data_IF_710109562752
#
_entry.id   IF_710109562752
#
_cell.length_a   1.000
_cell.length_b   1.000
_cell.length_c   1.000
_cell.angle_alpha   90.00
_cell.angle_beta   90.00
_cell.angle_gamma   90.00
#
_symmetry.space_group_name_H-M   'P 1'
#
loop_
_entity.id
_entity.type
_entity.pdbx_description
1 polymer ?
#
# COMPACT_ATOMS: atom_id res chain seq x y z
N UNK A 1 -29.14 3.47 4.60
CA UNK A 1 -27.21 4.09 4.93
C UNK A 1 -26.85 3.39 6.37
N UNK A 2 -25.36 3.40 5.94
CA UNK A 2 -24.80 2.46 7.16
C UNK A 2 -24.97 3.34 8.65
N UNK A 3 -24.81 3.01 9.99
CA UNK A 3 -25.05 3.98 11.02
C UNK A 3 -23.93 4.60 10.88
N UNK A 4 -24.55 5.48 11.57
CA UNK A 4 -23.71 7.33 11.88
C UNK A 4 -22.11 7.00 12.51
N UNK A 5 -22.10 5.54 13.55
CA UNK A 5 -21.01 5.60 14.17
C UNK A 5 -20.13 4.52 12.91
N UNK A 6 -21.00 4.23 12.56
CA UNK A 6 -19.96 3.23 11.69
C UNK A 6 -19.21 4.09 10.42
N UNK A 7 -20.35 5.11 9.81
CA UNK A 7 -19.49 6.02 8.92
C UNK A 7 -18.58 7.11 9.76
N UNK A 8 -18.42 7.27 10.77
CA UNK A 8 -17.60 8.37 11.56
C UNK A 8 -16.47 6.99 12.35
N UNK A 9 -16.23 6.48 12.37
CA UNK A 9 -14.74 5.38 13.50
C UNK A 9 -14.59 4.38 11.84
N UNK A 10 -15.24 4.07 10.52
CA UNK A 10 -14.37 3.32 10.23
C UNK A 10 -14.87 3.86 8.52
N UNK A 11 -15.91 3.99 8.25
CA UNK A 11 -15.68 4.25 6.81
C UNK A 11 -14.95 5.77 6.35
N UNK A 12 -15.15 6.97 7.08
CA UNK A 12 -13.85 8.21 6.70
C UNK A 12 -13.21 8.05 7.16
N UNK A 13 -12.20 7.57 8.45
CA UNK A 13 -10.77 6.98 8.39
C UNK A 13 -10.48 5.76 7.48
N UNK A 14 -11.39 5.08 6.94
CA UNK A 14 -10.93 4.46 5.48
C UNK A 14 -10.71 5.06 4.49
N UNK A 15 -11.56 5.78 3.99
CA UNK A 15 -11.60 6.42 3.35
C UNK A 15 -10.08 7.56 3.08
N UNK A 16 -10.04 8.48 4.06
CA UNK A 16 -8.69 8.91 4.09
C UNK A 16 -7.46 8.11 4.15
N UNK A 17 -7.49 7.39 4.78
CA UNK A 17 -5.99 5.95 4.68
C UNK A 17 -6.54 5.93 2.91
N UNK A 18 -7.18 5.81 2.20
CA UNK A 18 -6.89 5.26 0.87
C UNK A 18 -6.39 6.16 0.03
N UNK A 19 -7.44 7.39 0.49
CA UNK A 19 -7.55 8.60 -0.25
C UNK A 19 -5.49 9.25 -0.15
N UNK A 20 -4.79 8.71 0.71
CA UNK A 20 -3.19 9.37 1.25
C UNK A 20 -2.01 8.01 0.93
N UNK A 21 -2.94 6.42 0.56
CA UNK A 21 -1.74 5.43 0.59
C UNK A 21 -2.74 4.84 -0.53
N UNK A 22 -3.82 4.50 -1.08
CA UNK A 22 -3.70 3.73 -1.72
C UNK A 22 -4.78 4.45 -3.71
N UNK A 23 -4.75 5.58 -3.36
CA UNK A 23 -5.46 6.40 -4.58
C UNK A 23 -4.66 5.61 -5.85
N UNK A 24 -3.39 6.00 -6.35
CA UNK A 24 -2.73 5.42 -6.95
C UNK A 24 -3.06 3.86 -7.67
N UNK A 25 -2.83 3.15 -6.60
CA UNK A 25 -2.54 1.45 -6.40
C UNK A 25 -4.40 1.03 -6.94
N UNK A 26 -5.28 2.04 -6.40
CA UNK A 26 -6.91 1.72 -6.75
C UNK A 26 -6.75 1.51 -8.05
N UNK A 27 -6.59 2.62 -8.72
CA UNK A 27 -6.40 3.15 -10.19
C UNK A 27 -6.33 2.13 -11.12
N UNK A 28 -4.58 1.91 -11.00
CA UNK A 28 -3.78 1.29 -11.58
C UNK A 28 -4.38 -0.25 -11.51
N UNK A 29 -4.75 -1.18 -10.58
CA UNK A 29 -5.68 -2.48 -10.55
C UNK A 29 -6.49 -2.23 -11.20
N UNK A 30 -7.21 -0.79 -11.30
CA UNK A 30 -8.96 -0.88 -11.84
C UNK A 30 -8.46 -0.71 -13.36
N UNK A 31 -7.19 0.06 -14.14
CA UNK A 31 -6.68 -0.13 -15.40
C UNK A 31 -6.38 -0.94 -15.94
N UNK A 32 -5.73 -2.00 -15.19
CA UNK A 32 -5.55 -3.39 -15.64
C UNK A 32 -6.26 -4.67 -16.01
N UNK A 33 -7.13 -4.20 -15.08
CA UNK A 33 -9.04 -5.16 -15.04
C UNK A 33 -9.66 -5.05 -16.20
N UNK A 34 -9.43 -3.42 -16.25
CA UNK A 34 -10.12 -3.13 -17.43
C UNK A 34 -9.49 -3.49 -19.07
N UNK A 35 -8.29 -3.68 -19.26
CA UNK A 35 -7.19 -4.04 -20.54
C UNK A 35 -7.68 -5.44 -20.59
N UNK A 36 -7.47 -6.55 -19.11
CA UNK A 36 -7.94 -7.40 -19.33
C UNK A 36 -8.86 -7.75 -19.91
N UNK A 37 -10.32 -7.32 -19.30
CA UNK A 37 -11.94 -7.24 -19.62
C UNK A 37 -11.64 -7.43 -21.05
N UNK A 38 -10.98 -6.29 -21.71
CA UNK A 38 -11.23 -5.45 -23.29
C UNK A 38 -10.54 -6.70 -24.16
N UNK A 39 -9.12 -7.37 -23.78
CA UNK A 39 -8.23 -8.39 -23.99
C UNK A 39 -9.09 -9.53 -24.52
N UNK A 40 -10.03 -10.08 -23.14
CA UNK A 40 -10.39 -10.91 -23.55
C UNK A 40 -11.97 -11.04 -24.05
N UNK A 41 -12.64 -9.84 -24.75
CA UNK A 41 -13.60 -9.17 -25.47
C UNK A 41 -14.89 -9.58 -24.48
N UNK A 42 -14.81 -9.53 -22.86
CA UNK A 42 -15.32 -9.39 -21.76
C UNK A 42 -16.12 -8.34 -22.39
N UNK A 43 -15.64 -6.97 -22.64
CA UNK A 43 -16.17 -5.64 -22.89
C UNK A 43 -15.78 -5.40 -24.10
N UNK A 44 -16.19 -4.52 -25.03
CA UNK A 44 -15.68 -3.49 -26.35
C UNK A 44 -14.75 -2.83 -25.94
N UNK A 45 -13.93 -2.67 -26.57
CA UNK A 45 -12.64 -2.17 -26.86
C UNK A 45 -13.34 -0.09 -26.60
N UNK A 46 -14.30 0.01 -27.34
CA UNK A 46 -15.07 1.27 -27.04
C UNK A 46 -15.33 1.68 -25.54
N UNK A 47 -15.72 0.97 -25.54
CA UNK A 47 -15.98 0.85 -23.32
C UNK A 47 -15.00 0.83 -22.79
N UNK A 48 -14.01 0.10 -23.09
CA UNK A 48 -12.62 0.46 -22.28
C UNK A 48 -12.36 1.92 -22.20
N UNK A 49 -12.16 1.81 -23.79
CA UNK A 49 -11.17 3.42 -23.70
C UNK A 49 -12.19 4.55 -23.15
N UNK A 50 -13.22 4.67 -23.06
CA UNK A 50 -14.35 5.60 -22.24
C UNK A 50 -13.69 5.03 -20.52
N UNK A 51 -13.91 3.83 -20.19
CA UNK A 51 -13.42 3.79 -19.08
C UNK A 51 -11.86 4.24 -18.77
N UNK A 52 -11.18 4.10 -19.19
CA UNK A 52 -9.94 4.02 -18.96
C UNK A 52 -9.30 5.82 -19.83
N UNK A 53 -9.70 6.63 -19.89
CA UNK A 53 -10.60 7.83 -20.04
C UNK A 53 -10.81 8.35 -18.70
N UNK A 54 -11.39 8.12 -18.40
CA UNK A 54 -11.69 8.63 -16.89
C UNK A 54 -11.20 8.04 -15.86
N UNK A 55 -10.31 7.06 -15.59
CA UNK A 55 -9.53 6.37 -14.68
C UNK A 55 -8.39 7.47 -14.97
N UNK A 56 -7.63 7.83 -16.30
CA UNK A 56 -6.52 8.51 -16.01
C UNK A 56 -6.92 9.99 -15.38
N UNK A 57 -8.58 10.47 -15.99
CA UNK A 57 -8.72 11.83 -15.30
C UNK A 57 -8.71 11.71 -13.92
N UNK A 58 -8.93 10.66 -13.28
CA UNK A 58 -8.77 10.51 -11.88
C UNK A 58 -7.27 10.43 -11.33
N UNK A 59 -6.39 9.94 -12.71
CA UNK A 59 -5.25 9.55 -11.79
C UNK A 59 -4.34 11.23 -11.84
N UNK A 60 -5.10 11.84 -12.49
CA UNK A 60 -4.53 13.19 -12.65
C UNK A 60 -4.55 14.00 -11.72
N UNK A 61 -5.83 14.02 -10.58
CA UNK A 61 -6.24 14.57 -9.72
C UNK A 61 -6.21 14.12 -8.15
N UNK A 62 -5.06 13.03 -8.04
CA UNK A 62 -4.51 12.55 -6.99
C UNK A 62 -4.22 13.32 -5.91
N UNK A 63 -3.36 14.85 -5.94
CA UNK A 63 -3.63 15.59 -4.97
C UNK A 63 -4.82 16.68 -4.84
N UNK A 64 -5.46 16.77 -5.61
CA UNK A 64 -6.85 17.31 -5.85
C UNK A 64 -8.15 17.00 -5.88
N UNK A 65 -8.58 16.07 -5.68
CA UNK A 65 -9.48 15.35 -5.88
C UNK A 65 -11.00 16.34 -6.33
N UNK A 66 -11.50 16.46 -7.64
CA UNK A 66 -12.19 17.62 -8.29
C UNK A 66 -13.66 16.76 -8.33
N UNK A 67 -13.98 15.54 -7.42
CA UNK A 67 -15.58 15.07 -7.21
C UNK A 67 -15.88 14.66 -5.87
N UNK A 68 -16.77 14.91 -5.78
CA UNK A 68 -17.43 14.78 -4.26
C UNK A 68 -17.34 13.13 -3.80
N UNK A 69 -16.51 13.22 -2.68
CA UNK A 69 -16.05 12.02 -1.91
C UNK A 69 -17.51 12.09 -0.71
N UNK A 70 -18.07 11.23 -0.89
CA UNK A 70 -18.79 10.58 0.20
C UNK A 70 -18.59 9.40 1.23
N UNK A 71 -19.59 9.63 2.59
CA UNK A 71 -18.91 8.06 2.94
C UNK A 71 -20.12 7.37 2.77
N UNK A 72 -21.40 7.58 2.16
CA UNK A 72 -22.88 6.65 2.12
C UNK A 72 -22.02 5.92 0.87
N UNK A 73 -21.62 5.71 0.45
CA UNK A 73 -20.89 4.85 -0.18
C UNK A 73 -19.25 3.92 0.30
N UNK A 74 -19.19 2.78 0.67
CA UNK A 74 -18.24 2.68 1.81
C UNK A 74 -16.95 2.62 1.71
N UNK A 75 -16.27 2.95 0.70
CA UNK A 75 -15.03 2.79 0.88
C UNK A 75 -14.39 4.25 -0.85
N UNK A 76 -13.32 4.49 -0.97
CA UNK A 76 -13.13 5.10 -2.19
C UNK A 76 -12.92 4.37 -3.21
N UNK A 77 -12.93 2.98 -3.71
CA UNK A 77 -13.63 2.52 -4.82
C UNK A 77 -14.81 2.62 -4.93
N UNK A 78 -15.47 2.46 -4.38
CA UNK A 78 -16.97 2.80 -5.02
C UNK A 78 -16.93 4.64 -4.97
N UNK A 79 -16.54 5.19 -4.57
CA UNK A 79 -16.23 7.12 -4.66
C UNK A 79 -15.76 7.11 -6.12
N UNK A 80 -14.83 5.74 -6.50
CA UNK A 80 -14.56 5.85 -7.79
C UNK A 80 -15.13 5.33 -9.41
N UNK A 81 -15.99 4.42 -8.55
CA UNK A 81 -17.04 3.86 -9.37
C UNK A 81 -18.01 5.06 -9.84
N UNK A 82 -18.54 5.52 -8.55
CA UNK A 82 -19.59 6.44 -9.02
C UNK A 82 -19.32 7.25 -9.82
N UNK A 83 -17.94 8.24 -9.55
CA UNK A 83 -17.25 9.08 -10.55
C UNK A 83 -17.77 8.77 -11.88
N UNK A 84 -16.47 7.36 -12.09
CA UNK A 84 -17.17 7.17 -13.60
C UNK A 84 -18.07 6.54 -14.21
N UNK A 85 -19.27 6.35 -13.39
CA UNK A 85 -20.52 6.12 -13.88
C UNK A 85 -21.08 7.56 -14.28
N UNK A 86 -21.10 8.71 -13.26
CA UNK A 86 -21.43 10.12 -13.04
C UNK A 86 -20.76 10.20 -15.17
N UNK A 87 -19.73 10.38 -15.24
CA UNK A 87 -18.69 10.70 -16.31
C UNK A 87 -19.09 9.69 -18.16
N UNK A 88 -19.52 8.89 -17.56
CA UNK A 88 -19.74 7.68 -18.83
C UNK A 88 -20.88 7.49 -18.68
N UNK A 89 -21.89 6.57 -17.86
CA UNK A 89 -23.25 6.05 -18.40
C UNK A 89 -22.98 4.77 -17.01
N UNK A 90 -24.18 4.75 -16.87
CA UNK A 90 -24.13 2.91 -15.81
C UNK A 90 -24.19 2.16 -16.77
N UNK A 91 -24.84 2.01 -18.01
CA UNK A 91 -23.90 1.06 -18.51
C UNK A 91 -22.30 0.84 -19.59
N UNK A 92 -21.99 1.65 -19.19
CA UNK A 92 -20.13 1.91 -19.45
C UNK A 92 -19.37 1.57 -18.03
N UNK A 93 -19.54 2.37 -17.50
CA UNK A 93 -19.08 2.45 -16.09
C UNK A 93 -18.67 1.49 -15.14
N UNK A 94 -20.28 0.96 -15.48
CA UNK A 94 -20.51 0.16 -14.40
C UNK A 94 -19.82 -1.49 -15.26
N UNK A 95 -19.34 -1.53 -16.13
CA UNK A 95 -18.69 -3.02 -17.00
C UNK A 95 -17.47 -3.12 -16.06
N UNK A 96 -17.41 -1.78 -15.38
CA UNK A 96 -15.63 -1.92 -14.43
C UNK A 96 -15.76 -3.12 -13.83
N UNK A 97 -16.63 -3.33 -13.16
CA UNK A 97 -16.81 -4.07 -11.70
C UNK A 97 -17.40 -5.77 -11.96
N UNK A 98 -17.56 -5.70 -13.83
CA UNK A 98 -17.48 -7.13 -14.57
C UNK A 98 -16.60 -8.33 -14.02
N UNK A 99 -16.93 -9.40 -13.24
CA UNK A 99 -16.16 -10.59 -12.87
C UNK A 99 -15.47 -10.56 -11.51
N UNK A 100 -15.71 -9.62 -10.84
CA UNK A 100 -15.00 -8.71 -9.74
C UNK A 100 -15.68 -8.32 -8.67
N UNK A 101 -14.52 -9.44 -7.60
CA UNK A 101 -15.03 -8.29 -6.17
C UNK A 101 -14.43 -7.46 -5.57
N UNK A 102 -14.99 -7.27 -4.60
CA UNK A 102 -14.08 -6.09 -3.77
C UNK A 102 -13.30 -6.80 -3.33
N UNK A 103 -13.03 -7.75 -3.03
CA UNK A 103 -12.07 -8.42 -2.08
C UNK A 103 -10.77 -8.86 -2.57
N UNK A 104 -10.83 -9.17 -4.28
CA UNK A 104 -9.51 -9.74 -4.83
C UNK A 104 -9.03 -8.12 -5.42
N UNK A 105 -9.54 -7.00 -5.30
CA UNK A 105 -9.42 -5.78 -5.96
C UNK A 105 -8.43 -5.47 -4.37
N UNK A 106 -8.83 -5.36 -3.01
CA UNK A 106 -8.52 -5.00 -1.81
C UNK A 106 -7.02 -6.09 -1.62
N UNK A 107 -7.03 -7.04 -1.60
CA UNK A 107 -6.32 -8.48 -1.65
C UNK A 107 -4.94 -7.37 -2.84
N UNK A 108 -5.11 -7.27 -3.97
CA UNK A 108 -3.95 -6.77 -4.82
C UNK A 108 -3.81 -5.41 -4.22
N UNK A 109 -4.48 -4.90 -3.89
CA UNK A 109 -3.79 -3.15 -3.19
C UNK A 109 -3.15 -3.39 -2.02
N UNK A 110 -3.58 -4.57 -1.03
CA UNK A 110 -2.58 -4.02 -0.07
C UNK A 110 -0.94 -5.03 -0.27
N UNK A 111 -1.09 -5.76 -1.26
CA UNK A 111 -0.06 -6.40 -1.74
C UNK A 111 0.85 -5.96 -2.11
N UNK A 112 0.51 -4.60 -3.62
CA UNK A 112 1.55 -3.56 -4.02
C UNK A 112 1.36 -2.62 -3.09
N UNK A 113 0.90 -1.90 -2.51
CA UNK A 113 1.25 -1.50 -0.88
C UNK A 113 2.20 -1.49 -0.14
N UNK A 114 1.96 -2.92 0.56
CA UNK A 114 2.72 -3.83 1.29
C UNK A 114 4.05 -3.72 0.88
N UNK A 115 4.44 -4.03 -0.81
CA UNK A 115 5.73 -4.89 -1.09
C UNK A 115 6.41 -2.94 -1.19
N UNK A 116 5.61 -1.94 -1.40
CA UNK A 116 6.28 -0.67 -1.76
C UNK A 116 7.09 -0.34 0.03
N UNK A 117 5.99 -0.41 0.87
CA UNK A 117 6.65 -0.52 2.21
C UNK A 117 7.89 -1.78 2.67
N UNK A 118 7.77 -2.91 2.55
CA UNK A 118 9.00 -3.85 2.65
C UNK A 118 10.65 -3.13 1.85
N UNK A 119 10.42 -2.82 0.70
CA UNK A 119 11.23 -1.70 0.19
C UNK A 119 11.95 -1.22 0.75
N UNK A 120 11.20 -0.23 1.42
CA UNK A 120 11.36 1.25 2.17
C UNK A 120 12.12 0.18 3.69
N UNK A 121 11.25 -0.52 4.36
CA UNK A 121 11.84 -1.15 5.74
C UNK A 121 13.75 -2.13 5.41
N UNK A 122 13.44 -2.59 4.16
CA UNK A 122 14.57 -3.35 3.64
C UNK A 122 16.10 -2.49 3.83
N UNK A 123 15.67 -1.16 3.18
CA UNK A 123 16.79 -0.34 2.98
C UNK A 123 17.29 0.49 4.48
N UNK A 124 16.26 0.71 5.50
CA UNK A 124 16.48 1.65 6.76
C UNK A 124 17.02 -0.09 7.28
N UNK A 125 16.91 -0.95 6.94
CA UNK A 125 17.58 -2.67 8.13
C UNK A 125 18.83 -2.62 7.49
N UNK A 126 19.27 -2.97 6.42
CA UNK A 126 20.62 -2.49 5.67
C UNK A 126 21.46 -0.97 6.22
N UNK A 127 21.07 -0.29 6.48
CA UNK A 127 21.51 1.24 7.10
C UNK A 127 22.03 0.95 8.12
N UNK A 128 20.99 0.17 9.29
CA UNK A 128 21.11 0.01 10.26
C UNK A 128 22.21 -1.34 10.58
N UNK A 129 22.23 -2.08 9.62
CA UNK A 129 23.57 -3.36 9.03
C UNK A 129 24.84 -2.69 8.93
N UNK A 130 24.88 -2.07 8.12
CA UNK A 130 25.95 -1.09 8.16
C UNK A 130 26.64 -0.23 9.03
N UNK A 131 25.61 0.31 9.58
CA UNK A 131 26.31 1.06 10.89
C UNK A 131 27.06 0.23 11.87
N UNK A 132 25.88 -0.64 12.44
CA UNK A 132 26.52 -1.88 13.55
C UNK A 132 28.08 -2.48 13.18
N UNK A 133 27.82 -3.08 11.67
CA UNK A 133 29.05 -3.18 10.82
C UNK A 133 30.18 -2.31 11.08
N UNK A 134 29.98 -1.00 10.80
CA UNK A 134 31.22 -0.13 11.29
C UNK A 134 31.68 -0.01 12.43
N UNK A 135 30.64 0.20 13.31
CA UNK A 135 30.86 0.26 14.69
C UNK A 135 31.88 -0.70 15.57
N UNK A 136 31.21 -2.33 14.98
CA UNK A 136 32.18 -3.66 15.18
C UNK A 136 33.68 -3.37 14.69
N UNK A 137 34.17 -2.98 13.13
CA UNK A 137 35.13 -2.66 13.02
C UNK A 137 35.96 -1.73 13.92
N UNK A 138 35.39 -0.90 14.37
CA UNK A 138 36.39 0.37 14.75
C UNK A 138 36.46 -0.23 16.64
N UNK A 139 35.97 -1.46 16.96
CA UNK A 139 35.85 -1.65 17.82
C UNK A 139 35.92 -2.93 18.69
N UNK A 140 36.97 -3.81 17.26
CA UNK A 140 37.51 -4.96 17.87
C UNK A 140 38.21 -5.14 19.10
N UNK A 141 38.78 -4.39 19.79
CA UNK A 141 40.12 -4.44 20.87
C UNK A 141 38.51 -4.17 21.67
N UNK A 142 38.08 -3.27 22.04
CA UNK A 142 37.17 -2.18 22.87
C UNK A 142 36.85 -3.61 23.94
N UNK A 143 37.33 -3.64 24.76
CA UNK A 143 36.86 -4.88 26.28
C UNK A 143 35.50 -3.98 26.80
N UNK A 144 34.84 -4.71 27.25
CA UNK A 144 33.33 -4.59 27.42
C UNK A 144 33.40 -5.76 28.80
N UNK A 145 32.14 -5.57 29.26
CA UNK A 145 31.16 -6.65 30.43
C UNK A 145 29.94 -7.20 29.69
N UNK A 146 30.48 -8.71 29.25
CA UNK A 146 29.31 -9.38 28.64
C UNK A 146 27.83 -9.67 30.17
N UNK A 147 27.02 -9.52 29.67
CA UNK A 147 25.77 -9.62 30.06
C UNK A 147 25.13 -11.05 30.13
N UNK A 148 24.63 -11.67 31.61
CA UNK A 148 23.30 -12.70 31.77
C UNK A 148 22.68 -12.76 32.77
N UNK A 149 21.37 -12.80 32.43
CA UNK A 149 19.98 -12.06 33.63
C UNK A 149 20.47 -10.79 34.73
N UNK A 150 21.12 -9.62 33.34
CA UNK A 150 21.50 -8.26 33.98
C UNK A 150 22.36 -8.44 35.30
N UNK A 151 23.48 -9.81 35.27
CA UNK A 151 24.21 -9.77 35.79
C UNK A 151 25.69 -9.69 34.97
N UNK A 152 26.67 -8.67 35.35
CA UNK A 152 28.40 -8.91 34.93
C UNK A 152 28.56 -10.48 34.78
N UNK A 153 29.26 -10.33 33.43
CA UNK A 153 29.42 -12.47 33.12
C UNK A 153 31.16 -11.73 32.59
N UNK A 154 31.25 -12.67 31.55
CA UNK A 154 32.93 -12.81 30.82
C UNK A 154 32.68 -11.64 30.16
N UNK A 155 34.19 -11.38 30.14
CA UNK A 155 34.46 -10.17 29.25
C UNK A 155 34.87 -10.24 27.43
N UNK A 156 33.96 -9.60 27.24
CA UNK A 156 33.90 -9.59 25.74
C UNK A 156 33.84 -8.05 24.61
N UNK A 157 34.35 -8.15 23.58
CA UNK A 157 34.42 -7.17 23.11
C UNK A 157 33.35 -6.48 22.54
N UNK A 158 33.10 -4.67 22.27
CA UNK A 158 32.57 -4.63 21.50
C UNK A 158 31.84 -5.18 20.21
N UNK A 159 33.30 -5.36 19.48
CA UNK A 159 32.88 -6.10 18.63
C UNK A 159 32.49 -7.35 18.38
N UNK A 160 31.89 -8.14 19.61
CA UNK A 160 31.31 -9.51 19.59
C UNK A 160 30.26 -9.25 19.37
N UNK A 161 30.08 -8.37 20.57
CA UNK A 161 28.45 -8.15 20.69
C UNK A 161 27.62 -7.20 19.32
N UNK A 162 28.04 -6.59 18.85
CA UNK A 162 27.61 -6.11 17.03
C UNK A 162 27.19 -7.26 16.61
N UNK A 163 28.76 -8.17 16.59
CA UNK A 163 28.80 -9.60 15.67
C UNK A 163 27.12 -9.94 16.09
N UNK A 164 27.45 -10.60 17.18
CA UNK A 164 26.02 -10.84 17.53
C UNK A 164 24.56 -10.50 17.10
N UNK A 165 24.61 -9.73 17.88
CA UNK A 165 23.52 -8.62 16.71
C UNK A 165 23.14 -9.34 15.10
N UNK A 166 24.14 -8.53 14.63
CA UNK A 166 24.87 -8.79 13.02
C UNK A 166 23.87 -10.06 12.43
N UNK A 167 24.39 -11.23 13.01
CA UNK A 167 24.33 -12.34 12.99
C UNK A 167 22.52 -12.51 13.20
N UNK A 168 21.80 -11.94 14.02
CA UNK A 168 20.67 -12.26 14.00
C UNK A 168 19.87 -11.43 12.83
N UNK A 169 20.43 -10.81 12.36
CA UNK A 169 20.19 -9.91 11.64
C UNK A 169 20.06 -10.55 9.91
N UNK A 170 20.86 -11.60 9.82
CA UNK A 170 20.65 -11.97 8.58
C UNK A 170 19.84 -12.85 7.58
#
# INVERSE_FOLDING_TARGET
GPAKAVVEYRIRPGIQSDLSRSYQTILDVNKAHVLMLAKQGIISHEVAAQILRVTQDLASQQDDPQFEITPDVEDLYFNFERYLIQKTSLKVGGQQHTARSRNDLLATVTRMDSRGFFLGLSEHYNALRKALLALARENTHTVMSGYTHMQPSEPITLAHYCSAVLNDME
#
